data_IF_191878576730
#
_entry.id   IF_191878576730
#
_cell.length_a   1.000
_cell.length_b   1.000
_cell.length_c   1.000
_cell.angle_alpha   90.00
_cell.angle_beta   90.00
_cell.angle_gamma   90.00
#
_symmetry.space_group_name_H-M   'P 1'
#
loop_
_entity.id
_entity.type
_entity.pdbx_description
1 polymer ?
#
# COMPACT_ATOMS: atom_id res chain seq x y z
N UNK A 1 -16.54 -0.17 -2.62
CA UNK A 1 -15.96 -1.50 -1.47
C UNK A 1 -17.04 -2.38 -0.92
N UNK A 2 -17.45 -1.20 0.15
CA UNK A 2 -18.60 -2.28 0.96
C UNK A 2 -20.09 -2.64 0.17
N UNK A 3 -20.73 -1.81 -0.50
CA UNK A 3 -21.09 -2.77 -1.27
C UNK A 3 -21.19 -4.07 -1.87
N UNK A 4 -19.76 -4.27 -2.65
CA UNK A 4 -19.22 -5.04 -3.50
C UNK A 4 -19.36 -6.08 -2.47
N UNK A 5 -18.42 -5.93 -1.18
CA UNK A 5 -18.68 -6.71 0.26
C UNK A 5 -19.64 -7.97 0.31
N UNK A 6 -20.80 -6.68 0.54
CA UNK A 6 -22.19 -7.34 1.15
C UNK A 6 -22.75 -8.08 -0.61
N UNK A 7 -22.32 -8.00 -2.02
CA UNK A 7 -22.69 -8.76 -2.49
C UNK A 7 -21.70 -10.03 -2.68
N UNK A 8 -20.49 -10.23 -2.70
CA UNK A 8 -19.64 -11.19 -3.08
C UNK A 8 -19.67 -12.43 -1.75
N UNK A 9 -20.17 -11.92 -0.39
CA UNK A 9 -20.64 -12.76 0.71
C UNK A 9 -21.78 -13.50 0.24
N UNK A 10 -22.76 -13.03 -0.64
CA UNK A 10 -24.38 -13.06 -0.92
C UNK A 10 -24.00 -14.16 -1.68
N UNK A 11 -22.72 -14.04 -2.43
CA UNK A 11 -22.11 -14.62 -3.45
C UNK A 11 -21.69 -16.12 -3.37
N UNK A 12 -20.88 -15.90 -1.82
CA UNK A 12 -19.95 -16.86 -1.49
C UNK A 12 -21.60 -17.99 -0.79
N UNK A 13 -22.13 -18.03 -0.10
CA UNK A 13 -23.03 -18.18 0.15
C UNK A 13 -24.00 -19.33 -0.86
N UNK A 14 -23.91 -18.50 -2.08
CA UNK A 14 -25.19 -19.18 -3.34
C UNK A 14 -24.10 -20.05 -4.37
N UNK A 15 -23.01 -19.75 -4.49
CA UNK A 15 -21.65 -20.37 -5.21
C UNK A 15 -21.43 -21.63 -4.40
N UNK A 16 -21.12 -22.86 -5.24
CA UNK A 16 -20.81 -24.17 -4.75
C UNK A 16 -18.88 -24.32 -4.58
N UNK A 17 -18.54 -24.64 -3.80
CA UNK A 17 -17.35 -25.31 -3.09
C UNK A 17 -16.10 -25.09 -4.34
N UNK A 18 -16.31 -25.90 -5.12
CA UNK A 18 -15.19 -25.76 -6.47
C UNK A 18 -15.52 -24.48 -7.13
N UNK A 19 -16.13 -23.83 -7.12
CA UNK A 19 -16.13 -22.60 -7.95
C UNK A 19 -15.57 -21.28 -6.75
N UNK A 20 -15.76 -21.31 -5.66
CA UNK A 20 -15.03 -20.66 -4.64
C UNK A 20 -13.77 -20.63 -4.86
N UNK A 21 -13.18 -22.19 -4.81
CA UNK A 21 -11.96 -22.27 -4.76
C UNK A 21 -11.19 -22.40 -5.67
N UNK A 22 -11.82 -22.50 -7.26
CA UNK A 22 -10.83 -22.22 -8.46
C UNK A 22 -10.88 -20.67 -8.84
N UNK A 23 -12.11 -19.65 -8.14
CA UNK A 23 -11.91 -18.53 -7.83
C UNK A 23 -10.57 -18.07 -7.06
N UNK A 24 -10.57 -18.45 -6.32
CA UNK A 24 -9.42 -18.41 -5.38
C UNK A 24 -8.12 -18.54 -6.02
N UNK A 25 -8.14 -19.80 -6.32
CA UNK A 25 -7.05 -20.54 -6.88
C UNK A 25 -6.39 -19.57 -8.06
N UNK A 26 -7.28 -18.85 -8.90
CA UNK A 26 -6.92 -18.06 -10.07
C UNK A 26 -6.65 -16.71 -9.20
N UNK A 27 -7.21 -16.03 -8.17
CA UNK A 27 -7.27 -15.31 -7.66
C UNK A 27 -5.24 -15.09 -6.66
N UNK A 28 -5.01 -15.88 -6.29
CA UNK A 28 -4.09 -16.17 -5.45
C UNK A 28 -2.32 -16.13 -6.53
N UNK A 29 -3.23 -17.15 -7.69
CA UNK A 29 -2.33 -17.51 -8.39
C UNK A 29 -1.78 -15.89 -9.32
N UNK A 30 -2.55 -15.14 -9.71
CA UNK A 30 -2.24 -14.08 -10.14
C UNK A 30 -1.84 -13.03 -9.33
N UNK A 31 -2.21 -13.00 -8.23
CA UNK A 31 -1.50 -11.99 -7.31
C UNK A 31 -0.13 -12.02 -6.86
N UNK A 32 0.25 -13.70 -6.73
CA UNK A 32 1.54 -14.16 -6.58
C UNK A 32 2.33 -13.96 -7.80
N UNK A 33 1.99 -14.12 -9.18
CA UNK A 33 2.55 -14.10 -10.27
C UNK A 33 3.15 -12.37 -10.08
N UNK A 34 2.09 -11.61 -10.58
CA UNK A 34 1.84 -10.25 -10.20
C UNK A 34 3.03 -9.66 -9.07
N UNK A 35 3.22 -10.16 -7.71
CA UNK A 35 4.00 -9.66 -6.40
C UNK A 35 5.15 -10.22 -7.22
N UNK A 36 5.78 -11.59 -7.55
CA UNK A 36 7.02 -11.95 -8.08
C UNK A 36 7.51 -11.18 -9.60
N UNK A 37 6.64 -10.83 -10.39
CA UNK A 37 7.38 -10.18 -10.92
C UNK A 37 7.27 -8.49 -10.63
N UNK A 38 6.67 -8.06 -10.04
CA UNK A 38 7.71 -6.61 -9.35
C UNK A 38 8.44 -6.41 -8.51
N UNK A 39 8.60 -7.63 -7.72
CA UNK A 39 9.48 -8.03 -6.67
C UNK A 39 10.98 -8.09 -7.55
N UNK A 40 11.02 -8.78 -8.83
CA UNK A 40 12.23 -8.92 -9.97
C UNK A 40 12.39 -7.66 -10.29
N UNK A 41 11.46 -6.66 -10.64
CA UNK A 41 11.57 -5.33 -11.29
C UNK A 41 12.32 -4.42 -10.62
N UNK A 42 11.95 -4.54 -9.23
CA UNK A 42 12.43 -3.75 -8.14
C UNK A 42 13.83 -4.09 -7.55
N UNK A 43 13.61 -5.41 -7.34
CA UNK A 43 15.43 -5.76 -7.30
C UNK A 43 15.98 -5.65 -8.84
N UNK A 44 16.08 -5.57 -9.49
CA UNK A 44 16.44 -5.43 -10.95
C UNK A 44 17.17 -3.40 -10.92
N UNK A 45 15.86 -2.69 -10.46
CA UNK A 45 16.61 -1.00 -10.41
C UNK A 45 17.27 -1.03 -9.12
N UNK A 46 17.17 -1.26 -8.11
CA UNK A 46 17.86 -1.45 -6.62
C UNK A 46 19.02 -1.83 -7.15
N UNK A 47 19.50 -3.06 -7.26
CA UNK A 47 20.82 -3.33 -8.09
C UNK A 47 21.66 -2.45 -9.28
N UNK A 48 20.85 -1.69 -10.23
CA UNK A 48 20.80 -0.88 -10.80
C UNK A 48 21.78 0.33 -10.24
N UNK A 49 20.96 0.66 -9.17
CA UNK A 49 20.97 1.75 -8.25
C UNK A 49 22.61 2.22 -7.59
N UNK A 50 22.75 0.96 -6.82
CA UNK A 50 24.08 0.22 -6.13
C UNK A 50 25.22 0.17 -6.85
N UNK A 51 25.17 -0.15 -8.32
CA UNK A 51 26.07 -0.34 -9.42
C UNK A 51 26.76 1.31 -9.75
N UNK A 52 25.44 2.11 -10.31
CA UNK A 52 26.03 3.57 -10.45
C UNK A 52 26.38 4.35 -8.83
N UNK A 53 26.25 3.90 -7.65
CA UNK A 53 26.38 4.31 -6.78
C UNK A 53 28.11 4.36 -6.28
N UNK A 54 28.21 2.63 -6.82
CA UNK A 54 29.67 2.31 -6.91
C UNK A 54 30.74 3.04 -7.70
N UNK A 55 29.80 3.30 -8.76
CA UNK A 55 30.51 3.58 -10.24
C UNK A 55 31.44 5.33 -9.55
N UNK A 56 29.94 5.85 -9.11
CA UNK A 56 30.31 7.23 -8.77
C UNK A 56 31.17 7.56 -7.89
N UNK A 57 31.09 6.48 -6.79
CA UNK A 57 32.16 6.04 -6.05
C UNK A 57 34.09 6.22 -6.14
N UNK A 58 33.63 5.22 -7.16
CA UNK A 58 34.99 4.78 -7.78
C UNK A 58 35.55 6.26 -8.39
N UNK A 59 34.47 6.84 -9.31
CA UNK A 59 35.15 7.89 -10.08
C UNK A 59 35.48 9.39 -8.81
N UNK A 60 34.71 9.50 -7.88
CA UNK A 60 35.06 10.19 -7.01
C UNK A 60 36.78 10.43 -6.26
N UNK A 61 36.91 8.74 -5.66
CA UNK A 61 38.18 8.76 -5.58
C UNK A 61 39.01 8.50 -6.06
N UNK A 62 39.09 8.45 -7.24
CA UNK A 62 40.26 8.36 -8.65
C UNK A 62 40.35 10.24 -8.98
N UNK A 63 39.44 11.03 -8.96
CA UNK A 63 39.56 12.14 -9.36
C UNK A 63 39.90 13.19 -7.71
N UNK A 64 39.52 12.42 -6.63
CA UNK A 64 40.40 12.58 -5.08
C UNK A 64 41.52 12.86 -4.83
N UNK A 65 42.07 11.02 -5.96
CA UNK A 65 43.49 10.87 -5.49
C UNK A 65 44.19 11.84 -6.64
N UNK A 66 44.04 11.91 -7.98
CA UNK A 66 44.69 12.72 -9.38
C UNK A 66 45.00 14.06 -8.79
N UNK A 67 44.22 14.34 -7.65
CA UNK A 67 43.91 15.72 -7.31
C UNK A 67 45.45 16.23 -6.47
N UNK A 68 45.06 15.26 -5.32
CA UNK A 68 46.27 15.14 -4.38
C UNK A 68 47.97 14.96 -4.90
N UNK A 69 47.19 14.10 -5.60
CA UNK A 69 49.07 13.90 -6.74
C UNK A 69 49.31 14.92 -7.40
N UNK A 70 48.92 15.60 -8.36
CA UNK A 70 49.02 16.83 -8.73
C UNK A 70 49.80 17.68 -8.04
N UNK A 71 48.27 18.24 -6.60
CA UNK A 71 49.19 19.26 -5.51
C UNK A 71 50.79 18.86 -5.02
N UNK A 72 50.99 17.40 -4.81
CA UNK A 72 52.37 17.11 -4.21
C UNK A 72 52.96 16.95 -5.55
N UNK A 73 53.19 17.54 -6.53
CA UNK A 73 53.79 17.44 -7.36
C UNK A 73 53.83 19.01 -7.82
N UNK A 74 52.81 19.88 -7.48
CA UNK A 74 53.44 21.46 -7.29
C UNK A 74 54.33 21.68 -6.48
N UNK A 75 54.04 20.92 -5.02
CA UNK A 75 54.61 21.12 -3.77
C UNK A 75 56.16 20.91 -3.96
N UNK A 76 56.50 20.02 -4.23
CA UNK A 76 57.73 19.62 -4.79
C UNK A 76 58.28 20.65 -5.89
N UNK A 77 57.53 21.15 -6.86
CA UNK A 77 58.06 21.96 -7.92
C UNK A 77 58.21 23.26 -6.99
N UNK A 78 57.43 24.04 -6.23
CA UNK A 78 57.74 24.74 -5.37
C UNK A 78 58.60 25.47 -4.32
N UNK A 79 59.19 23.63 -3.88
CA UNK A 79 60.18 23.71 -2.97
C UNK A 79 61.79 23.97 -3.39
N UNK A 80 61.79 23.52 -4.72
CA UNK A 80 63.14 23.84 -5.66
C UNK A 80 62.89 25.24 -6.11
N UNK A 81 62.16 26.09 -5.66
CA UNK A 81 62.04 27.56 -6.58
C UNK A 81 62.28 28.70 -5.03
N UNK A 82 62.14 28.06 -4.10
CA UNK A 82 61.85 28.71 -2.82
C UNK A 82 63.12 28.81 -2.11
N UNK A 83 63.84 27.59 -2.43
CA UNK A 83 65.39 27.50 -1.67
C UNK A 83 66.75 28.93 -1.91
N UNK A 84 65.47 29.68 -3.26
CA UNK A 84 66.65 30.49 -3.64
C UNK A 84 66.81 31.99 -3.21
N UNK A 85 66.08 32.46 -2.57
CA UNK A 85 65.74 33.88 -2.24
C UNK A 85 65.36 34.11 -0.97
N UNK A 86 66.24 34.71 0.03
CA UNK A 86 66.34 34.88 1.71
C UNK A 86 66.58 36.49 1.07
N UNK A 87 65.98 37.08 1.67
CA UNK A 87 66.21 38.89 2.49
C UNK A 87 65.12 40.08 1.62
N UNK A 88 64.81 40.41 2.38
CA UNK A 88 64.08 41.91 2.10
C UNK A 88 62.63 42.03 2.31
N UNK A 89 62.33 43.25 3.36
CA UNK A 89 60.31 43.83 3.41
C UNK A 89 60.29 43.94 2.38
N UNK A 90 58.72 43.85 1.82
CA UNK A 90 57.83 45.24 1.92
C UNK A 90 56.25 44.08 2.61
N UNK A 91 55.71 44.79 3.36
CA UNK A 91 54.41 45.18 3.62
C UNK A 91 53.63 46.01 2.48
N UNK A 92 51.99 45.43 2.14
CA UNK A 92 51.11 45.79 1.59
C UNK A 92 51.32 45.58 -0.43
N UNK A 93 50.46 43.99 -0.50
CA UNK A 93 49.74 44.24 -1.88
C UNK A 93 49.61 42.56 -1.41
N UNK A 94 48.50 42.19 -0.78
CA UNK A 94 48.15 40.56 -0.93
C UNK A 94 47.05 40.17 -0.02
N UNK A 95 45.94 41.30 0.77
CA UNK A 95 44.94 41.18 1.18
C UNK A 95 43.30 41.15 0.48
N UNK A 96 43.65 41.00 -0.83
CA UNK A 96 42.30 41.52 -1.36
C UNK A 96 42.14 40.14 -1.97
N UNK A 97 42.67 38.91 -2.61
CA UNK A 97 43.28 37.96 -3.26
C UNK A 97 42.83 36.93 -2.53
N UNK A 98 42.78 36.66 -1.43
CA UNK A 98 42.98 35.47 -0.13
C UNK A 98 41.40 35.31 0.48
N UNK A 99 41.05 36.75 0.32
CA UNK A 99 39.15 36.76 0.95
C UNK A 99 38.22 35.79 -0.17
N UNK A 100 38.55 35.75 -1.41
CA UNK A 100 37.20 35.41 -2.43
C UNK A 100 37.84 33.98 -2.48
N UNK A 101 38.47 33.08 -1.98
CA UNK A 101 38.48 31.17 -2.06
C UNK A 101 38.60 31.19 -0.84
N UNK A 102 38.22 31.50 0.18
CA UNK A 102 37.79 30.83 1.62
C UNK A 102 36.49 30.72 1.80
N UNK A 103 35.54 30.97 1.26
CA UNK A 103 34.43 31.00 1.56
C UNK A 103 33.19 30.19 0.70
N UNK A 104 33.92 29.25 0.10
CA UNK A 104 33.11 28.17 -0.46
C UNK A 104 33.67 26.72 -0.51
N UNK A 105 34.46 26.43 0.04
CA UNK A 105 34.61 25.24 0.63
C UNK A 105 34.88 24.53 2.10
N UNK A 106 33.20 24.69 2.63
CA UNK A 106 33.46 23.64 3.32
C UNK A 106 33.18 22.30 3.16
N UNK A 107 33.90 21.84 3.79
CA UNK A 107 34.23 19.96 3.21
C UNK A 107 33.67 19.37 4.40
N UNK A 108 32.51 19.87 5.31
CA UNK A 108 31.93 19.40 6.49
C UNK A 108 30.62 18.87 5.95
N UNK A 109 30.08 18.87 4.62
CA UNK A 109 28.67 18.03 4.40
C UNK A 109 28.96 17.10 3.39
N UNK A 110 30.14 16.20 3.43
CA UNK A 110 30.27 15.28 2.29
C UNK A 110 30.96 13.71 2.98
N UNK A 111 30.41 13.42 4.32
CA UNK A 111 30.15 12.42 5.18
C UNK A 111 29.01 12.10 5.68
N UNK A 112 28.37 11.53 5.17
CA UNK A 112 26.93 10.73 5.29
C UNK A 112 27.15 10.47 7.20
N UNK A 113 26.18 10.91 7.77
CA UNK A 113 26.09 10.72 8.93
C UNK A 113 25.62 9.41 9.50
N UNK A 114 26.27 8.76 10.17
CA UNK A 114 25.77 7.35 10.56
C UNK A 114 25.07 7.47 11.18
N UNK A 115 23.49 7.00 11.05
CA UNK A 115 22.52 7.18 12.26
C UNK A 115 20.89 7.09 11.49
N UNK A 116 20.79 8.10 10.31
CA UNK A 116 19.10 8.31 9.59
C UNK A 116 19.30 7.82 8.02
N UNK A 117 18.60 6.85 8.03
CA UNK A 117 18.19 6.00 7.10
C UNK A 117 16.46 6.00 7.49
N UNK A 118 15.74 6.73 8.38
CA UNK A 118 14.63 6.36 8.20
C UNK A 118 14.03 7.23 6.66
N UNK A 119 13.49 6.06 5.94
CA UNK A 119 12.97 5.87 4.69
C UNK A 119 12.53 7.46 4.20
N UNK A 120 13.55 7.43 3.06
CA UNK A 120 13.47 8.67 2.31
C UNK A 120 11.83 9.17 1.70
N UNK A 121 11.70 10.09 2.70
CA UNK A 121 10.07 10.17 2.03
C UNK A 121 9.99 10.70 0.52
N UNK A 122 9.57 9.89 -0.33
CA UNK A 122 9.50 10.53 -1.49
C UNK A 122 8.46 11.45 -2.57
N UNK A 123 7.65 12.18 -0.99
CA UNK A 123 7.12 13.22 -0.99
C UNK A 123 8.12 14.54 -0.63
N UNK A 124 8.43 15.50 -1.29
CA UNK A 124 9.30 16.28 -0.26
C UNK A 124 8.71 16.85 1.09
N UNK A 125 9.33 17.48 1.97
CA UNK A 125 9.38 17.78 2.81
C UNK A 125 7.99 19.22 3.14
N UNK A 126 6.60 18.69 3.05
CA UNK A 126 5.92 18.97 2.84
C UNK A 126 5.17 19.47 4.63
N UNK A 127 5.45 20.52 5.90
CA UNK A 127 5.15 20.10 7.00
C UNK A 127 3.94 19.30 7.04
N UNK A 128 3.81 18.85 7.92
CA UNK A 128 2.28 17.98 8.02
C UNK A 128 1.07 19.31 8.47
N UNK A 129 0.08 18.82 8.30
CA UNK A 129 -0.67 19.93 8.48
C UNK A 129 -1.03 19.70 9.94
N UNK A 130 -0.70 20.63 10.91
CA UNK A 130 -0.94 20.44 12.64
C UNK A 130 -1.94 20.09 12.85
N UNK A 131 -3.29 19.85 12.01
CA UNK A 131 -4.36 19.26 12.60
C UNK A 131 -4.65 17.79 11.50
N UNK A 132 -5.11 17.17 12.72
CA UNK A 132 -5.73 15.20 12.19
C UNK A 132 -6.89 15.49 11.43
N UNK A 133 -6.88 14.75 9.91
CA UNK A 133 -8.15 15.20 9.08
C UNK A 133 -8.92 14.30 9.96
N UNK A 134 -9.81 14.69 11.51
CA UNK A 134 -10.82 14.71 11.83
C UNK A 134 -12.19 14.42 10.98
N UNK A 135 -12.42 15.40 10.54
CA UNK A 135 -13.85 15.68 9.69
C UNK A 135 -13.78 14.32 8.09
N UNK A 136 -12.69 14.20 7.56
CA UNK A 136 -12.49 12.84 6.77
C UNK A 136 -12.64 11.75 7.25
N UNK A 137 -12.01 11.32 8.24
CA UNK A 137 -12.11 10.00 9.24
C UNK A 137 -13.74 9.92 9.61
N UNK A 138 -14.00 11.21 9.96
CA UNK A 138 -15.98 10.66 10.69
C UNK A 138 -16.46 10.62 9.49
N UNK A 139 -16.20 11.24 8.66
CA UNK A 139 -17.18 10.61 6.99
C UNK A 139 -17.09 9.15 6.93
N UNK A 140 -15.71 9.05 6.75
CA UNK A 140 -15.59 7.65 6.45
C UNK A 140 -16.41 6.65 7.47
N UNK A 141 -15.92 6.62 8.75
CA UNK A 141 -16.58 6.45 9.83
C UNK A 141 -18.02 6.04 9.79
N UNK A 142 -18.41 7.40 9.31
CA UNK A 142 -20.31 7.43 8.89
C UNK A 142 -20.75 6.05 8.09
N UNK A 143 -19.66 6.90 6.95
CA UNK A 143 -20.22 5.34 5.64
C UNK A 143 -20.56 4.41 5.91
N UNK A 144 -19.23 3.97 6.54
CA UNK A 144 -18.81 2.47 7.17
C UNK A 144 -20.40 1.71 8.12
N UNK A 145 -20.73 3.00 9.22
CA UNK A 145 -21.74 2.66 10.21
C UNK A 145 -22.86 2.57 9.90
N UNK A 146 -23.16 3.23 8.85
CA UNK A 146 -24.36 3.22 7.48
C UNK A 146 -24.49 2.12 6.81
N UNK A 147 -23.65 0.96 6.50
CA UNK A 147 -23.76 -0.23 5.63
C UNK A 147 -23.88 -1.02 7.04
N UNK A 148 -22.91 -0.98 8.38
CA UNK A 148 -22.95 -1.85 8.83
C UNK A 148 -24.43 -2.06 9.53
N UNK A 149 -25.16 -0.60 10.18
CA UNK A 149 -26.42 -0.61 10.54
C UNK A 149 -27.21 -1.40 9.68
N UNK A 150 -27.73 -1.17 8.08
CA UNK A 150 -27.96 -2.10 6.90
C UNK A 150 -28.24 -3.27 7.21
N UNK A 151 -26.73 -3.98 7.81
CA UNK A 151 -26.64 -5.43 7.93
C UNK A 151 -26.95 -6.04 9.06
N UNK A 152 -26.88 -5.17 10.17
CA UNK A 152 -27.43 -5.63 11.77
C UNK A 152 -29.25 -5.56 11.59
N UNK A 153 -29.60 -4.94 10.63
CA UNK A 153 -30.89 -4.56 10.88
C UNK A 153 -31.33 -5.73 10.18
N UNK A 154 -30.64 -6.16 8.72
CA UNK A 154 -31.47 -7.49 8.33
C UNK A 154 -31.09 -8.94 9.30
N UNK A 155 -29.89 -8.76 10.04
CA UNK A 155 -29.69 -9.89 11.10
C UNK A 155 -29.69 -11.05 10.38
N UNK A 156 -29.73 -12.25 10.76
CA UNK A 156 -29.32 -13.51 10.49
C UNK A 156 -29.36 -14.54 11.53
N UNK A 157 -29.06 -15.48 10.87
CA UNK A 157 -29.00 -17.08 11.88
C UNK A 157 -28.39 -17.16 13.42
N UNK A 158 -27.54 -16.20 13.44
CA UNK A 158 -26.81 -16.39 14.72
C UNK A 158 -26.47 -15.42 15.24
N UNK A 159 -27.79 -14.17 15.26
CA UNK A 159 -28.41 -13.45 16.11
C UNK A 159 -29.54 -12.59 16.28
N UNK A 160 -30.33 -12.89 17.40
CA UNK A 160 -31.68 -12.24 17.18
C UNK A 160 -31.38 -10.99 17.06
N UNK A 161 -32.35 -10.50 15.52
CA UNK A 161 -32.48 -9.92 15.08
C UNK A 161 -33.37 -8.82 15.75
N UNK A 162 -33.10 -7.20 15.75
CA UNK A 162 -33.95 -6.50 16.08
C UNK A 162 -35.74 -6.39 15.53
N UNK A 163 -35.19 -6.47 14.19
CA UNK A 163 -37.07 -6.99 13.45
C UNK A 163 -36.50 -8.47 13.01
N UNK A 164 -37.21 -9.43 13.68
CA UNK A 164 -37.26 -10.79 13.46
C UNK A 164 -37.69 -11.43 12.09
N UNK A 165 -37.17 -10.96 10.98
CA UNK A 165 -37.19 -10.93 9.70
C UNK A 165 -37.09 -12.74 9.14
N UNK A 166 -37.96 -12.82 8.87
CA UNK A 166 -38.50 -14.24 7.85
C UNK A 166 -36.80 -14.16 6.68
N UNK A 167 -35.99 -14.93 6.69
CA UNK A 167 -34.91 -15.24 5.84
C UNK A 167 -35.73 -15.53 4.51
N UNK A 168 -35.58 -14.90 3.47
CA UNK A 168 -36.14 -14.72 2.06
C UNK A 168 -37.49 -14.29 2.10
N UNK A 169 -37.95 -13.50 3.19
CA UNK A 169 -38.95 -12.48 2.94
C UNK A 169 -38.79 -11.33 1.74
N UNK A 170 -39.76 -10.45 1.46
CA UNK A 170 -39.41 -9.63 0.70
C UNK A 170 -38.75 -8.47 1.17
N UNK A 171 -39.08 -8.64 2.71
CA UNK A 171 -38.31 -7.02 3.69
C UNK A 171 -36.90 -7.14 3.73
N UNK A 172 -36.49 -8.64 3.77
CA UNK A 172 -35.07 -9.23 3.79
C UNK A 172 -34.11 -8.57 2.14
N UNK A 173 -35.04 -8.96 1.29
CA UNK A 173 -34.28 -8.46 0.01
C UNK A 173 -34.73 -7.04 0.22
N UNK A 174 -35.41 -6.10 0.38
CA UNK A 174 -35.66 -4.29 0.33
C UNK A 174 -34.38 -4.58 1.47
N UNK A 175 -34.13 -4.56 2.54
CA UNK A 175 -32.89 -4.43 3.00
C UNK A 175 -31.67 -4.68 2.23
N UNK A 176 -31.68 -5.23 1.61
CA UNK A 176 -30.77 -6.02 1.01
C UNK A 176 -30.74 -4.91 -0.30
N UNK A 177 -31.37 -4.59 -1.09
CA UNK A 177 -31.10 -3.81 -1.74
C UNK A 177 -31.39 -2.28 -2.18
N UNK A 178 -32.01 -1.91 -0.54
CA UNK A 178 -31.13 -0.17 0.02
C UNK A 178 -29.90 -0.28 -0.22
N UNK A 179 -28.95 -1.59 -0.13
CA UNK A 179 -27.65 -1.26 0.38
C UNK A 179 -27.03 -0.57 -1.21
N UNK A 180 -27.49 -0.75 -2.10
CA UNK A 180 -27.78 -0.06 -3.77
C UNK A 180 -27.83 1.36 -3.77
N UNK A 181 -28.53 2.20 -3.48
CA UNK A 181 -29.29 3.86 -3.80
C UNK A 181 -28.02 4.00 -2.34
N UNK A 182 -28.09 3.69 -0.91
CA UNK A 182 -27.38 3.92 -0.37
C UNK A 182 -25.73 4.29 -0.91
N UNK A 183 -25.02 3.25 -1.49
CA UNK A 183 -23.79 3.17 -1.78
C UNK A 183 -24.01 4.42 -3.45
N UNK A 184 -24.77 4.25 -4.05
CA UNK A 184 -24.88 5.47 -5.17
C UNK A 184 -24.92 6.71 -4.49
N UNK A 185 -25.93 7.20 -3.56
CA UNK A 185 -26.01 8.04 -3.31
C UNK A 185 -24.69 8.68 -2.16
N UNK A 186 -24.05 7.76 -1.59
CA UNK A 186 -23.01 8.50 -0.76
C UNK A 186 -21.66 8.70 -2.10
N UNK A 187 -21.67 7.35 -2.25
CA UNK A 187 -20.84 7.81 -3.83
C UNK A 187 -20.67 9.00 -4.13
N UNK A 188 -22.22 9.29 -5.09
CA UNK A 188 -22.21 10.69 -5.49
C UNK A 188 -22.13 11.97 -4.76
N UNK A 189 -22.35 11.86 -3.37
CA UNK A 189 -22.32 12.86 -2.59
C UNK A 189 -20.80 12.83 -1.90
N UNK A 190 -19.83 11.72 -2.20
CA UNK A 190 -18.35 12.30 -1.97
C UNK A 190 -17.72 12.31 -3.53
N UNK A 191 -18.35 12.70 -4.34
CA UNK A 191 -17.51 12.97 -5.48
C UNK A 191 -17.85 14.53 -5.86
N UNK A 192 -19.21 14.95 -5.40
CA UNK A 192 -19.85 16.06 -5.17
C UNK A 192 -19.00 16.90 -4.62
N UNK A 193 -18.68 16.41 -3.11
CA UNK A 193 -17.91 17.13 -2.30
C UNK A 193 -16.53 17.06 -2.73
N UNK A 194 -15.99 16.15 -3.30
CA UNK A 194 -14.68 16.13 -3.80
C UNK A 194 -14.79 17.18 -5.05
N UNK A 195 -15.44 17.29 -5.52
CA UNK A 195 -15.41 17.96 -7.01
C UNK A 195 -15.65 19.90 -6.74
N UNK A 196 -16.35 20.17 -5.49
CA UNK A 196 -16.35 21.70 -5.06
C UNK A 196 -14.78 22.02 -3.99
N UNK A 197 -14.21 20.54 -3.85
CA UNK A 197 -13.17 20.74 -2.99
C UNK A 197 -11.62 21.21 -4.24
N UNK A 198 -12.34 20.64 -5.20
CA UNK A 198 -11.36 20.91 -6.37
C UNK A 198 -11.58 22.18 -7.02
N UNK A 199 -12.89 22.51 -7.12
CA UNK A 199 -12.96 24.26 -8.26
C UNK A 199 -12.77 25.34 -6.72
N UNK A 200 -12.69 24.72 -5.39
CA UNK A 200 -12.24 26.07 -4.43
C UNK A 200 -10.61 26.06 -4.38
N UNK A 201 -10.23 25.13 -4.69
CA UNK A 201 -8.42 25.43 -5.14
C UNK A 201 -8.09 25.46 -6.76
N UNK A 202 -8.80 25.35 -7.37
CA UNK A 202 -8.28 25.91 -8.61
C UNK A 202 -8.09 27.24 -8.76
N UNK A 203 -7.70 28.01 -7.99
CA UNK A 203 -7.28 29.44 -7.70
C UNK A 203 -6.01 29.68 -8.26
N UNK A 204 -5.72 30.36 -8.99
CA UNK A 204 -4.65 30.26 -10.01
C UNK A 204 -3.14 30.14 -9.88
N UNK A 205 -2.47 30.02 -8.10
CA UNK A 205 -1.26 29.83 -7.65
C UNK A 205 -0.86 28.36 -6.89
N UNK A 206 -1.78 27.81 -7.31
CA UNK A 206 -1.13 26.13 -6.96
C UNK A 206 -0.65 25.65 -7.98
N UNK A 207 0.38 25.09 -8.32
CA UNK A 207 1.52 23.94 -8.76
C UNK A 207 0.54 22.94 -8.69
N UNK A 208 -0.43 22.49 -9.94
CA UNK A 208 -0.86 21.05 -9.76
C UNK A 208 0.27 20.10 -9.57
N UNK A 209 0.27 19.52 -7.86
CA UNK A 209 0.66 18.35 -8.17
C UNK A 209 0.41 17.21 -9.51
N UNK A 210 1.41 16.88 -10.29
CA UNK A 210 1.60 16.15 -11.46
C UNK A 210 0.48 14.47 -11.22
N UNK A 211 -0.34 14.58 -10.03
CA UNK A 211 -0.86 13.29 -10.07
C UNK A 211 -2.63 13.62 -10.00
N UNK A 212 -2.53 14.94 -10.16
CA UNK A 212 -4.29 14.97 -10.31
C UNK A 212 -4.75 14.24 -12.01
N UNK A 213 -4.90 12.61 -11.44
CA UNK A 213 -5.49 12.08 -12.50
C UNK A 213 -7.17 12.29 -12.60
N UNK A 214 -7.83 13.16 -12.17
CA UNK A 214 -9.04 13.97 -11.77
C UNK A 214 -9.64 13.94 -12.91
N UNK A 215 -9.90 12.94 -14.35
CA UNK A 215 -10.41 13.26 -15.38
C UNK A 215 -11.79 13.12 -15.02
N UNK A 216 -12.79 13.20 -15.68
CA UNK A 216 -14.49 13.09 -15.48
C UNK A 216 -14.59 11.52 -15.54
N UNK A 217 -13.65 10.67 -16.18
CA UNK A 217 -13.45 9.69 -16.20
C UNK A 217 -13.00 8.92 -14.73
N UNK A 218 -12.68 9.43 -14.26
CA UNK A 218 -11.92 9.03 -12.86
C UNK A 218 -13.03 8.67 -11.36
N UNK A 219 -13.93 9.63 -11.39
CA UNK A 219 -15.35 9.78 -10.74
C UNK A 219 -16.31 7.86 -11.00
N UNK A 220 -15.81 7.77 -12.07
CA UNK A 220 -16.46 6.21 -12.30
C UNK A 220 -15.80 4.77 -12.35
N UNK A 221 -14.21 5.34 -12.96
CA UNK A 221 -13.36 4.07 -12.65
C UNK A 221 -13.26 3.69 -11.29
N UNK A 222 -12.77 4.71 -10.31
CA UNK A 222 -12.53 4.06 -9.04
C UNK A 222 -13.34 4.00 -8.18
N UNK A 223 -14.76 3.80 -8.08
CA UNK A 223 -16.14 3.15 -7.66
C UNK A 223 -16.01 1.93 -8.29
N UNK A 224 -16.07 1.76 -9.40
CA UNK A 224 -16.09 0.56 -10.31
C UNK A 224 -15.30 -0.64 -9.87
N UNK A 225 -13.81 -0.48 -9.95
CA UNK A 225 -12.95 -0.64 -9.34
C UNK A 225 -12.97 -1.33 -7.84
N UNK A 226 -13.35 -0.38 -6.89
CA UNK A 226 -13.36 -0.58 -5.74
C UNK A 226 -14.80 -1.32 -5.53
N UNK A 227 -14.96 -1.61 -6.56
CA UNK A 227 -16.50 -2.47 -5.70
C UNK A 227 -16.10 -3.88 -6.12
N UNK A 228 -15.83 -3.87 -7.24
CA UNK A 228 -14.93 -5.34 -7.73
C UNK A 228 -14.27 -5.49 -7.19
N UNK A 229 -13.03 -5.07 -6.25
CA UNK A 229 -11.99 -5.15 -5.29
C UNK A 229 -12.84 -6.17 -4.14
N UNK A 230 -14.12 -5.14 -3.87
CA UNK A 230 -14.89 -5.35 -2.40
C UNK A 230 -16.01 -6.59 -2.49
N UNK A 231 -16.12 -7.14 -4.11
CA UNK A 231 -16.94 -8.25 -4.31
C UNK A 231 -15.56 -9.53 -4.33
N UNK A 232 -14.70 -9.59 -5.24
CA UNK A 232 -13.66 -10.48 -5.04
C UNK A 232 -13.05 -10.67 -3.20
N UNK A 233 -13.17 -9.31 -2.75
CA UNK A 233 -12.68 -9.39 -1.19
C UNK A 233 -13.81 -10.28 -0.32
N UNK A 234 -15.05 -9.80 -0.53
CA UNK A 234 -16.25 -10.58 0.06
C UNK A 234 -16.33 -11.66 -0.11
N UNK A 235 -16.32 -12.08 -1.21
CA UNK A 235 -16.56 -13.57 -1.50
C UNK A 235 -15.05 -14.43 -0.76
N UNK A 236 -13.88 -13.93 -0.66
CA UNK A 236 -12.44 -14.87 -0.74
C UNK A 236 -12.80 -14.37 0.44
N UNK A 237 -12.78 -13.25 1.11
CA UNK A 237 -12.64 -12.94 3.09
C UNK A 237 -11.10 -12.59 2.96
N UNK A 238 -10.61 -12.18 1.62
CA UNK A 238 -9.24 -11.55 1.78
C UNK A 238 -9.01 -10.21 2.03
N UNK A 239 -10.21 -8.86 2.35
CA UNK A 239 -10.11 -7.61 2.74
C UNK A 239 -10.05 -6.67 1.44
N UNK A 240 -9.50 -6.91 0.43
CA UNK A 240 -9.82 -6.22 -1.01
C UNK A 240 -8.49 -5.57 -1.11
N UNK A 241 -7.38 -5.10 -0.13
CA UNK A 241 -6.67 -4.41 -0.24
C UNK A 241 -5.23 -4.87 -1.00
N UNK A 242 -5.34 -6.22 -1.56
CA UNK A 242 -4.48 -6.76 -2.07
C UNK A 242 -4.87 -6.23 -3.72
N UNK A 243 -5.77 -5.74 -4.12
CA UNK A 243 -6.60 -5.67 -5.70
C UNK A 243 -6.23 -4.60 -5.93
N UNK A 244 -6.55 -3.31 -4.29
CA UNK A 244 -6.90 -1.69 -4.64
C UNK A 244 -5.08 -1.40 -4.94
N UNK A 245 -4.48 -1.95 -4.18
CA UNK A 245 -3.17 -1.10 -4.20
C UNK A 245 -2.63 -0.87 -5.78
N UNK A 246 -2.60 -2.54 -6.19
CA UNK A 246 -1.60 -2.37 -7.73
C UNK A 246 -2.50 -1.32 -8.78
N UNK A 247 -4.36 -1.30 -8.26
CA UNK A 247 -5.10 -0.21 -9.46
C UNK A 247 -4.68 0.90 -9.06
N UNK A 248 -4.45 1.34 -8.00
CA UNK A 248 -4.33 2.94 -7.64
C UNK A 248 -2.89 3.04 -7.94
N UNK A 249 -1.66 2.37 -8.08
CA UNK A 249 0.10 2.48 -8.61
C UNK A 249 -0.51 2.64 -9.98
N UNK A 250 -1.38 1.56 -10.92
CA UNK A 250 -2.11 2.09 -12.45
C UNK A 250 -2.40 3.05 -12.45
N UNK A 251 -3.10 3.71 -11.98
CA UNK A 251 -3.65 5.32 -11.70
C UNK A 251 -2.51 6.13 -12.03
N UNK A 252 -1.74 5.46 -11.49
CA UNK A 252 -0.37 6.41 -11.64
C UNK A 252 -0.28 7.18 -10.35
N UNK A 253 -1.05 6.86 -9.16
CA UNK A 253 -0.99 7.25 -7.61
C UNK A 253 0.47 7.12 -6.98
N UNK A 254 1.13 7.76 -5.92
CA UNK A 254 2.11 7.39 -5.44
C UNK A 254 2.03 6.40 -4.04
N UNK A 255 3.12 5.22 -4.42
CA UNK A 255 2.91 3.88 -3.85
C UNK A 255 2.91 4.60 -2.05
N UNK A 256 3.07 5.16 -1.76
CA UNK A 256 3.28 5.87 -0.32
C UNK A 256 1.98 6.16 0.08
N UNK A 257 1.35 7.13 -0.62
CA UNK A 257 0.05 7.39 -0.46
C UNK A 257 -0.94 6.36 -0.51
N UNK A 258 -0.93 5.43 -1.52
CA UNK A 258 -1.44 4.33 -1.77
C UNK A 258 -1.70 3.42 -0.64
N UNK A 259 -0.48 2.97 -0.61
CA UNK A 259 0.00 2.03 0.49
C UNK A 259 -1.09 2.76 2.61
N UNK A 260 -1.00 3.10 2.82
CA UNK A 260 -1.83 4.52 3.45
C UNK A 260 -3.34 3.57 3.26
N UNK A 261 -3.83 4.28 2.14
CA UNK A 261 -5.00 4.84 1.86
C UNK A 261 -5.38 3.60 1.90
N UNK A 262 -5.07 2.16 1.48
CA UNK A 262 -5.57 0.87 1.39
C UNK A 262 -5.71 0.13 2.50
N UNK A 263 -4.50 0.56 3.42
CA UNK A 263 -4.54 -0.19 4.85
C UNK A 263 -5.89 0.24 5.31
N UNK A 264 -6.51 1.92 5.49
CA UNK A 264 -7.81 2.06 5.94
C UNK A 264 -8.62 1.43 5.22
N UNK A 265 -8.61 1.07 4.13
CA UNK A 265 -9.67 0.98 3.41
C UNK A 265 -9.92 -0.80 3.39
N UNK A 266 -9.27 -1.55 4.02
CA UNK A 266 -8.90 -3.09 4.66
C UNK A 266 -9.32 -3.00 5.88
N UNK A 267 -8.96 -1.98 6.49
CA UNK A 267 -9.14 -1.85 8.01
C UNK A 267 -10.96 -1.90 8.61
N UNK A 268 -11.65 -0.84 7.41
CA UNK A 268 -12.87 -1.12 7.32
C UNK A 268 -14.07 -2.27 6.69
N UNK A 269 -13.26 -2.88 5.53
CA UNK A 269 -13.28 -3.84 5.06
C UNK A 269 -13.74 -5.23 5.17
N UNK A 270 -12.56 -5.35 6.30
CA UNK A 270 -11.92 -6.54 6.88
C UNK A 270 -13.48 -6.42 8.08
N UNK A 271 -13.49 -5.93 8.71
CA UNK A 271 -14.52 -5.62 10.08
C UNK A 271 -15.58 -5.72 9.71
N UNK A 272 -15.93 -5.40 8.41
CA UNK A 272 -17.80 -5.67 7.93
C UNK A 272 -17.68 -6.97 7.36
N UNK A 273 -16.86 -7.19 6.77
CA UNK A 273 -16.73 -8.83 6.13
C UNK A 273 -17.04 -9.84 7.27
N UNK A 274 -16.24 -9.84 8.70
CA UNK A 274 -16.47 -10.31 9.60
C UNK A 274 -17.87 -10.27 10.45
N UNK A 275 -18.61 -9.32 10.54
CA UNK A 275 -19.86 -9.13 10.80
C UNK A 275 -20.87 -9.78 10.13
N UNK A 276 -20.51 -9.38 9.14
CA UNK A 276 -21.71 -10.50 7.41
C UNK A 276 -21.41 -11.46 7.84
N UNK A 277 -19.82 -12.56 8.02
CA UNK A 277 -19.80 -13.99 7.72
C UNK A 277 -20.49 -14.36 9.39
N UNK A 278 -20.49 -13.76 10.09
CA UNK A 278 -21.27 -14.09 11.22
C UNK A 278 -22.76 -13.78 11.27
N UNK A 279 -23.20 -12.91 10.74
CA UNK A 279 -24.88 -12.51 10.73
C UNK A 279 -24.92 -14.21 10.25
N UNK A 280 -24.57 -14.48 9.01
CA UNK A 280 -24.85 -15.66 8.50
C UNK A 280 -24.51 -17.12 8.72
N UNK A 281 -23.95 -17.28 10.07
CA UNK A 281 -23.86 -17.83 11.13
C UNK A 281 -22.52 -19.27 10.64
N UNK A 282 -21.88 -18.90 9.25
CA UNK A 282 -20.30 -19.34 8.64
C UNK A 282 -19.37 -18.92 9.48
N UNK A 283 -19.48 -18.26 10.81
CA UNK A 283 -18.89 -17.75 11.56
C UNK A 283 -18.06 -18.28 12.74
N UNK A 284 -17.43 -19.22 13.19
CA UNK A 284 -17.55 -19.67 14.95
C UNK A 284 -16.43 -18.63 15.30
N UNK A 285 -17.33 -17.82 16.51
CA UNK A 285 -16.28 -16.94 17.25
C UNK A 285 -15.16 -17.31 17.89
N UNK A 286 -14.74 -18.40 18.59
CA UNK A 286 -13.74 -18.84 19.14
C UNK A 286 -12.75 -18.80 18.87
N UNK A 287 -13.00 -19.70 17.26
CA UNK A 287 -11.68 -19.91 16.34
C UNK A 287 -11.46 -18.95 15.92
N UNK A 288 -12.29 -17.65 15.17
CA UNK A 288 -12.05 -16.18 14.76
C UNK A 288 -11.29 -15.45 16.12
N UNK A 289 -11.61 -15.14 17.32
CA UNK A 289 -10.60 -14.76 18.22
C UNK A 289 -9.74 -15.02 18.32
N UNK A 290 -8.89 -16.94 18.25
CA UNK A 290 -7.65 -17.39 18.26
C UNK A 290 -7.29 -16.80 17.33
N UNK A 291 -7.77 -17.57 16.23
CA UNK A 291 -6.88 -16.92 14.72
C UNK A 291 -6.48 -15.46 14.83
N UNK A 292 -7.66 -14.83 15.26
CA UNK A 292 -7.17 -12.73 15.01
C UNK A 292 -6.10 -12.57 15.97
N UNK A 293 -6.42 -12.99 17.18
CA UNK A 293 -4.81 -12.91 18.28
C UNK A 293 -3.67 -13.55 17.81
N UNK A 294 -3.38 -14.49 16.90
CA UNK A 294 -2.67 -15.32 16.62
C UNK A 294 -1.83 -14.50 15.61
N UNK A 295 -2.77 -14.21 14.51
CA UNK A 295 -2.78 -13.51 13.19
C UNK A 295 -2.32 -11.82 14.04
N UNK A 296 -2.62 -11.42 15.11
CA UNK A 296 -2.42 -9.75 15.15
C UNK A 296 -0.63 -9.99 15.82
N UNK A 297 -0.50 -11.18 17.07
CA UNK A 297 0.97 -11.32 17.30
C UNK A 297 2.00 -11.35 16.08
N UNK A 298 1.39 -12.00 15.01
CA UNK A 298 1.73 -12.48 13.42
C UNK A 298 2.38 -11.57 12.99
N UNK A 299 1.29 -10.50 13.03
CA UNK A 299 1.37 -9.21 12.07
C UNK A 299 2.44 -8.17 13.07
N UNK A 300 2.42 -8.29 14.21
CA UNK A 300 3.48 -7.64 14.67
C UNK A 300 4.66 -7.86 15.10
N UNK A 301 5.00 -8.95 15.02
CA UNK A 301 6.43 -9.54 14.53
C UNK A 301 7.20 -9.62 13.04
N UNK A 302 6.06 -9.65 12.18
CA UNK A 302 6.24 -9.86 10.84
C UNK A 302 6.72 -8.31 10.86
N UNK A 303 6.27 -7.78 11.08
CA UNK A 303 6.43 -5.68 10.88
C UNK A 303 7.76 -5.40 11.31
N UNK A 304 7.63 -6.17 12.24
CA UNK A 304 9.26 -5.60 13.36
C UNK A 304 10.54 -6.13 12.58
N UNK A 305 10.54 -7.55 12.56
CA UNK A 305 11.26 -8.42 11.53
C UNK A 305 11.78 -7.84 9.99
N UNK A 306 10.65 -7.39 9.02
CA UNK A 306 10.95 -6.97 8.17
C UNK A 306 11.19 -5.35 8.30
N UNK A 307 11.05 -4.66 8.80
CA UNK A 307 11.59 -3.67 9.06
C UNK A 307 13.47 -3.56 9.97
N UNK A 308 13.68 -4.21 10.64
CA UNK A 308 14.93 -4.92 10.80
C UNK A 308 15.24 -5.26 9.46
N UNK A 309 15.13 -6.23 8.74
CA UNK A 309 15.65 -6.79 7.33
C UNK A 309 16.16 -5.54 6.68
N UNK A 310 15.14 -4.51 6.48
CA UNK A 310 15.19 -3.38 5.41
C UNK A 310 16.57 -3.08 6.01
N UNK A 311 16.24 -2.30 7.38
CA UNK A 311 17.79 -1.49 8.33
C UNK A 311 18.91 -1.98 7.76
N UNK A 312 19.07 -3.45 7.93
CA UNK A 312 20.09 -4.65 7.85
C UNK A 312 20.61 -4.29 6.72
N UNK A 313 19.24 -5.04 5.54
CA UNK A 313 20.04 -4.99 3.89
C UNK A 313 20.13 -3.83 3.05
N UNK A 314 19.01 -2.78 3.30
CA UNK A 314 19.32 -1.83 2.76
C UNK A 314 18.32 -2.16 1.23
N UNK A 315 17.27 -3.19 1.27
CA UNK A 315 16.88 -3.02 0.13
C UNK A 315 15.56 -3.42 0.68
N UNK A 316 14.32 -2.37 -0.03
CA UNK A 316 13.22 -2.86 -0.03
C UNK A 316 12.53 -3.83 -0.47
N UNK A 317 12.98 -4.36 -1.89
CA UNK A 317 12.81 -5.37 -2.30
C UNK A 317 12.63 -6.62 -1.78
N UNK A 318 12.99 -6.92 -0.85
CA UNK A 318 12.99 -8.15 -0.04
C UNK A 318 11.83 -8.42 0.56
N UNK A 319 11.22 -7.17 1.00
CA UNK A 319 9.31 -7.08 1.33
C UNK A 319 8.40 -7.98 0.15
N UNK A 320 8.72 -7.48 -1.20
CA UNK A 320 7.66 -7.88 -2.11
C UNK A 320 8.49 -9.36 -2.37
N UNK A 321 9.31 -10.12 -2.36
CA UNK A 321 9.60 -11.43 -2.15
C UNK A 321 9.38 -12.21 -0.91
N UNK A 322 9.23 -11.88 0.28
CA UNK A 322 9.06 -12.37 0.82
C UNK A 322 7.31 -12.68 0.86
N UNK A 323 6.33 -11.46 0.66
CA UNK A 323 5.25 -11.25 0.80
C UNK A 323 4.66 -12.27 -0.64
N UNK A 324 5.55 -12.67 -1.52
CA UNK A 324 5.43 -13.74 -2.84
C UNK A 324 5.56 -14.82 -2.44
N UNK A 325 6.84 -15.09 -1.50
CA UNK A 325 7.02 -16.63 -1.19
C UNK A 325 5.69 -17.24 -0.38
N UNK A 326 5.05 -16.17 0.89
CA UNK A 326 3.85 -16.67 1.49
C UNK A 326 2.67 -17.02 1.13
N UNK A 327 2.40 -15.97 -0.12
CA UNK A 327 1.21 -16.25 -1.01
C UNK A 327 1.70 -17.47 -1.71
N UNK A 328 2.84 -17.09 -2.56
CA UNK A 328 3.18 -18.76 -3.03
C UNK A 328 2.53 -20.05 -2.17
N UNK A 329 3.18 -20.03 -1.28
CA UNK A 329 2.76 -21.62 -0.48
C UNK A 329 1.58 -21.57 0.08
N UNK A 330 0.88 -20.47 0.30
CA UNK A 330 -0.36 -20.75 0.73
C UNK A 330 -1.61 -20.96 -0.92
N UNK A 331 -1.00 -20.25 -1.46
CA UNK A 331 -1.55 -20.69 -2.95
C UNK A 331 -1.59 -22.23 -3.59
N UNK A 332 -0.40 -22.44 -3.30
CA UNK A 332 -0.21 -24.44 -3.19
C UNK A 332 -1.08 -24.97 -2.52
N UNK A 333 -1.04 -24.76 -1.03
CA UNK A 333 -1.89 -25.49 0.07
C UNK A 333 -3.33 -25.40 -0.15
N UNK A 334 -3.94 -24.10 -0.53
CA UNK A 334 -5.30 -23.94 -1.12
C UNK A 334 -5.56 -25.01 -2.36
N UNK A 335 -4.62 -24.86 -3.09
CA UNK A 335 -5.19 -26.03 -4.52
C UNK A 335 -4.91 -27.36 -3.73
N UNK A 336 -4.07 -27.69 -3.21
CA UNK A 336 -4.13 -28.78 -2.54
C UNK A 336 -5.34 -29.20 -1.91
N UNK A 337 -5.34 -28.73 -0.78
CA UNK A 337 -6.64 -29.21 0.11
C UNK A 337 -7.71 -29.08 -0.38
N UNK A 338 -8.07 -27.65 -1.41
CA UNK A 338 -9.67 -27.11 -1.94
C UNK A 338 -9.63 -28.18 -3.17
N UNK A 339 -8.57 -28.81 -4.01
CA UNK A 339 -9.07 -29.69 -4.35
C UNK A 339 -9.13 -31.14 -4.10
N UNK A 340 -8.82 -31.45 -3.10
CA UNK A 340 -9.21 -32.80 -2.17
C UNK A 340 -10.68 -32.62 -1.64
N UNK A 341 -10.93 -31.35 -1.45
CA UNK A 341 -12.64 -31.47 -0.99
C UNK A 341 -13.33 -31.40 -1.79
N UNK A 342 -13.17 -30.93 -2.93
CA UNK A 342 -14.15 -31.44 -4.34
C UNK A 342 -13.82 -32.46 -4.60
N UNK A 343 -12.93 -32.91 -4.60
CA UNK A 343 -12.65 -34.78 -5.18
C UNK A 343 -13.79 -35.28 -4.08
N UNK A 344 -13.12 -35.46 -2.87
CA UNK A 344 -14.17 -35.98 -1.97
C UNK A 344 -15.86 -35.86 -2.10
N UNK A 345 -15.74 -34.60 -2.24
CA UNK A 345 -17.83 -34.38 -2.51
C UNK A 345 -18.08 -34.49 -3.85
N UNK A 346 -17.16 -34.91 -4.71
CA UNK A 346 -17.40 -35.19 -6.52
C UNK A 346 -17.71 -36.60 -6.19
N UNK A 347 -16.70 -37.65 -4.98
CA UNK A 347 -16.41 -39.01 -5.46
C UNK A 347 -17.99 -39.47 -4.37
N UNK A 348 -18.32 -38.72 -2.96
CA UNK A 348 -19.47 -38.40 -2.34
C UNK A 348 -21.09 -38.37 -2.69
N UNK A 349 -21.05 -37.56 -4.07
CA UNK A 349 -22.38 -37.65 -4.48
C UNK A 349 -23.14 -36.33 -4.08
N UNK A 350 -22.57 -35.69 -3.36
CA UNK A 350 -22.84 -34.83 -3.31
C UNK A 350 -23.46 -33.53 -4.06
N UNK A 351 -24.53 -32.54 -3.52
CA UNK A 351 -25.11 -31.44 -4.68
C UNK A 351 -23.82 -30.30 -5.22
N UNK A 352 -23.35 -30.49 -6.37
CA UNK A 352 -22.07 -29.58 -6.70
C UNK A 352 -23.14 -28.18 -7.71
N UNK A 353 -24.30 -28.52 -7.34
CA UNK A 353 -24.83 -26.96 -8.00
C UNK A 353 -24.69 -25.51 -7.01
N UNK A 354 -25.20 -24.61 -7.53
CA UNK A 354 -25.45 -23.63 -7.13
C UNK A 354 -26.81 -23.87 -6.16
N UNK A 355 -26.29 -22.89 -4.94
CA UNK A 355 -27.09 -22.91 -3.83
C UNK A 355 -28.52 -21.68 -4.22
N UNK A 356 -29.42 -21.91 -3.41
CA UNK A 356 -30.31 -20.58 -3.34
C UNK A 356 -29.65 -20.16 -1.66
N UNK A 357 -29.38 -18.68 -1.73
CA UNK A 357 -29.05 -18.19 -0.50
C UNK A 357 -30.50 -17.76 0.40
N UNK A 358 -31.17 -19.34 0.06
CA UNK A 358 -32.48 -19.17 0.42
C UNK A 358 -33.05 -20.40 0.35
#
# INVERSE_FOLDING_TARGET
MLLGISIGVICNVAFPSWFITLEFIITLGYITARSFRSGLVRWRNETRLVQEAAEKTDLSSQAQERGQAHLAQARSSSFDVLTGCVLEESEAATSEALERLDSKLSWQNLCPKEGDEAIVPLLGESKPPRNFPYVKLLMLTLVWTAFLAVQLLRGGKSSDSILTLEPCGGAYWLLTTMQVPLAFLLTGWSAWHLHHALEEKNTPELELEEWDVIGPRAFVLFPSMALLAGFLGGMLGIGGGMIINPMLIELGMHPQLTAATTAFMVFFSSSLSVVQFWLLGRLQLDFALLFGAICFVSSLIGLHVVQQAIAKFGRPSIIVFSVSIVLGISAVSTTICGGFEVWDQFTGGEYMGFHYPC
#
